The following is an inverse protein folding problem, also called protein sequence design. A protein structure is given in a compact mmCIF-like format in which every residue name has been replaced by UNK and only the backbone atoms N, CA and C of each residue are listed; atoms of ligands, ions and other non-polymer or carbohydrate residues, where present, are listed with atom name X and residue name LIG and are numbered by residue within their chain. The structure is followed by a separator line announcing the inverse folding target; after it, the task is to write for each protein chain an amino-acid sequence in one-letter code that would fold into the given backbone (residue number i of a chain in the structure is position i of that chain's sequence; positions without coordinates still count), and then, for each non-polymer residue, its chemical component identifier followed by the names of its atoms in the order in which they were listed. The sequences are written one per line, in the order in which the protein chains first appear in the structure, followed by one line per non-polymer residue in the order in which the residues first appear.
data_IF_230443392297
#
_entry.id   IF_230443392297
#
_cell.length_a   1.000
_cell.length_b   1.000
_cell.length_c   1.000
_cell.angle_alpha   90.00
_cell.angle_beta   90.00
_cell.angle_gamma   90.00
#
_symmetry.space_group_name_H-M   'P 1'
#
loop_
_entity.id
_entity.type
_entity.pdbx_description
1 polymer ?
#
# COMPACT_ATOMS: atom_id res chain seq x y z
N UNK A 1 30.42 -46.96 -7.13
CA UNK A 1 30.76 -45.52 -7.34
C UNK A 1 29.98 -44.48 -7.65
N UNK A 2 30.13 -43.59 -7.07
CA UNK A 2 29.08 -42.38 -6.48
C UNK A 2 28.30 -41.81 -7.27
N UNK A 3 27.29 -41.75 -6.99
CA UNK A 3 26.26 -40.95 -8.15
C UNK A 3 26.60 -39.72 -8.51
N UNK A 4 27.08 -38.92 -9.83
CA UNK A 4 27.34 -37.79 -10.01
C UNK A 4 25.78 -37.05 -9.91
N UNK A 5 25.50 -36.17 -8.89
CA UNK A 5 24.29 -35.41 -8.91
C UNK A 5 24.44 -34.16 -9.63
N UNK A 6 23.75 -34.11 -10.90
CA UNK A 6 23.81 -33.08 -11.63
C UNK A 6 23.74 -31.75 -11.49
N UNK A 7 24.72 -30.82 -11.93
CA UNK A 7 24.84 -29.46 -11.38
C UNK A 7 23.32 -28.80 -11.16
N UNK A 8 22.87 -29.14 -12.31
CA UNK A 8 21.07 -28.24 -12.53
C UNK A 8 20.33 -28.73 -11.29
N UNK A 9 20.30 -29.77 -10.26
CA UNK A 9 19.10 -30.81 -9.63
C UNK A 9 19.97 -29.59 -8.41
N UNK A 10 21.40 -29.65 -8.31
CA UNK A 10 21.48 -29.29 -7.00
C UNK A 10 21.10 -27.47 -7.04
N UNK A 11 21.27 -27.07 -8.01
CA UNK A 11 20.36 -25.56 -8.28
C UNK A 11 19.14 -25.21 -8.15
N UNK A 12 18.78 -26.61 -8.61
CA UNK A 12 17.17 -26.18 -8.41
C UNK A 12 16.29 -26.74 -6.79
N UNK A 13 17.28 -27.45 -6.19
CA UNK A 13 16.83 -27.82 -4.96
C UNK A 13 17.21 -26.75 -3.98
N UNK A 14 18.02 -25.85 -4.27
CA UNK A 14 18.91 -24.63 -3.90
C UNK A 14 18.09 -23.42 -3.77
N UNK A 15 17.19 -23.35 -4.83
CA UNK A 15 15.93 -23.09 -5.49
C UNK A 15 14.66 -22.69 -4.72
N UNK A 16 14.96 -24.03 -4.95
CA UNK A 16 13.33 -24.65 -4.15
C UNK A 16 13.14 -23.91 -2.69
N UNK A 17 14.48 -24.39 -2.09
CA UNK A 17 15.03 -24.13 -0.77
C UNK A 17 14.98 -22.74 -0.25
N UNK A 18 15.44 -21.68 -1.16
CA UNK A 18 15.20 -20.55 -1.36
C UNK A 18 13.80 -19.31 -1.34
N UNK A 19 12.89 -19.86 -2.41
CA UNK A 19 11.99 -19.82 -2.52
C UNK A 19 10.89 -20.09 -1.43
N UNK A 20 11.01 -21.03 -0.32
CA UNK A 20 10.59 -21.37 0.77
C UNK A 20 10.74 -19.94 1.94
N UNK A 21 11.62 -19.29 1.55
CA UNK A 21 11.90 -18.18 2.70
C UNK A 21 11.35 -17.39 2.12
N UNK A 22 10.67 -16.72 3.20
CA UNK A 22 9.75 -15.19 2.99
C UNK A 22 10.72 -14.07 2.40
N UNK A 23 12.23 -14.06 2.86
CA UNK A 23 12.48 -13.05 2.48
C UNK A 23 12.93 -12.86 1.04
N UNK A 24 13.48 -13.66 0.34
CA UNK A 24 12.92 -14.52 -0.88
C UNK A 24 11.90 -13.53 -1.94
N UNK A 25 10.43 -13.53 -1.14
CA UNK A 25 9.62 -13.26 -1.60
C UNK A 25 9.60 -11.63 -1.51
N UNK A 26 10.05 -10.92 -0.50
CA UNK A 26 9.71 -9.72 0.05
C UNK A 26 11.10 -9.00 -1.03
N UNK A 27 11.71 -9.59 -1.89
CA UNK A 27 13.08 -9.05 -2.26
C UNK A 27 12.10 -9.30 -3.76
N UNK A 28 11.38 -10.23 -4.34
CA UNK A 28 10.74 -10.13 -5.94
C UNK A 28 9.49 -8.83 -5.18
N UNK A 29 8.66 -8.89 -3.85
CA UNK A 29 7.84 -7.57 -4.08
C UNK A 29 8.82 -6.36 -4.36
N UNK A 30 10.10 -5.94 -4.06
CA UNK A 30 10.65 -5.16 -4.09
C UNK A 30 11.33 -4.36 -5.27
N UNK A 31 11.39 -5.87 -6.13
CA UNK A 31 11.60 -5.39 -7.48
C UNK A 31 10.55 -5.30 -8.41
N UNK A 32 8.81 -5.74 -8.37
CA UNK A 32 8.01 -5.44 -9.27
C UNK A 32 7.25 -4.28 -8.33
N UNK A 33 7.33 -4.29 -7.32
CA UNK A 33 7.40 -2.50 -6.76
C UNK A 33 7.95 -2.04 -7.17
N UNK A 34 8.91 -2.09 -7.28
CA UNK A 34 9.99 -0.99 -7.92
C UNK A 34 9.77 -1.00 -9.38
N UNK A 35 9.56 -2.00 -10.36
CA UNK A 35 9.29 -1.86 -11.79
C UNK A 35 7.98 -1.14 -12.10
N UNK A 36 6.87 -1.51 -10.90
CA UNK A 36 5.64 -1.02 -11.16
C UNK A 36 5.83 0.12 -10.89
N UNK A 37 6.49 0.90 -9.99
CA UNK A 37 6.74 2.48 -9.55
C UNK A 37 7.46 3.23 -10.61
N UNK A 38 8.17 2.73 -11.29
CA UNK A 38 9.02 3.32 -12.46
C UNK A 38 8.34 3.17 -13.63
N UNK A 39 7.58 2.23 -14.05
CA UNK A 39 6.38 2.22 -15.15
C UNK A 39 5.20 3.12 -14.58
N UNK A 40 5.04 3.46 -13.64
CA UNK A 40 4.13 4.50 -13.49
C UNK A 40 4.45 5.56 -13.23
N UNK A 41 5.47 6.04 -12.44
CA UNK A 41 6.57 6.91 -12.75
C UNK A 41 6.30 8.16 -13.80
N UNK A 42 6.35 7.38 -15.19
CA UNK A 42 6.53 8.07 -16.20
C UNK A 42 5.29 8.83 -16.76
N UNK A 43 4.00 8.28 -16.03
CA UNK A 43 2.80 8.46 -16.16
C UNK A 43 2.71 10.01 -15.34
N UNK A 44 3.07 10.10 -13.51
CA UNK A 44 3.23 10.97 -12.74
C UNK A 44 4.29 11.85 -13.26
N UNK A 45 5.49 11.72 -13.25
CA UNK A 45 6.29 13.25 -14.23
C UNK A 45 6.33 13.47 -15.44
N UNK A 46 5.49 13.33 -16.56
CA UNK A 46 4.91 13.50 -17.76
C UNK A 46 3.37 14.29 -17.87
N UNK A 47 3.01 15.33 -16.82
CA UNK A 47 1.70 15.49 -17.06
C UNK A 47 1.34 16.27 -18.16
N UNK A 48 1.83 16.80 -19.04
CA UNK A 48 1.71 17.35 -20.20
C UNK A 48 1.39 16.12 -21.71
N UNK A 49 1.96 15.12 -21.17
CA UNK A 49 1.32 14.18 -21.92
C UNK A 49 0.33 13.04 -21.78
N UNK A 50 -0.12 13.35 -20.84
CA UNK A 50 -1.86 12.53 -20.02
C UNK A 50 -2.64 13.94 -20.07
N UNK A 51 -1.92 15.23 -20.20
CA UNK A 51 -2.55 16.07 -20.89
C UNK A 51 -3.50 15.96 -22.58
N UNK A 52 -2.39 15.86 -22.93
CA UNK A 52 -2.24 15.72 -24.86
C UNK A 52 -2.78 14.39 -25.36
N UNK A 53 -2.51 13.37 -24.72
CA UNK A 53 -2.98 11.34 -24.86
C UNK A 53 -4.31 11.51 -23.97
N UNK A 54 -5.40 11.71 -24.38
CA UNK A 54 -6.67 11.43 -23.60
C UNK A 54 -7.08 10.30 -23.26
N UNK A 55 -7.63 10.45 -21.53
CA UNK A 55 -7.89 9.11 -21.06
C UNK A 55 -7.28 8.00 -21.33
N UNK A 56 -6.05 7.96 -21.08
CA UNK A 56 -5.37 6.45 -21.19
C UNK A 56 -6.13 5.38 -19.94
N UNK A 57 -6.59 4.39 -20.45
CA UNK A 57 -6.78 3.26 -19.77
C UNK A 57 -5.56 2.41 -18.83
N UNK A 58 -4.69 2.95 -19.22
CA UNK A 58 -3.38 2.81 -17.73
C UNK A 58 -3.78 3.98 -16.71
N UNK A 59 -4.32 4.70 -16.73
CA UNK A 59 -4.63 4.99 -15.39
C UNK A 59 -5.61 4.55 -14.25
N UNK A 60 -6.49 3.34 -15.05
CA UNK A 60 -7.51 2.37 -13.94
C UNK A 60 -6.49 1.02 -13.78
N UNK A 61 -5.58 1.22 -14.44
CA UNK A 61 -4.50 -0.28 -14.80
C UNK A 61 -3.87 -0.19 -13.90
N UNK A 62 -3.17 0.95 -13.31
CA UNK A 62 -1.95 1.15 -12.33
C UNK A 62 -2.51 0.90 -10.80
N UNK A 63 -3.78 1.53 -10.02
CA UNK A 63 -4.23 1.27 -8.97
C UNK A 63 -4.81 -0.41 -8.91
N UNK A 64 -5.18 -1.19 -10.27
CA UNK A 64 -5.42 -2.25 -10.00
C UNK A 64 -4.51 -3.60 -9.59
N UNK A 65 -2.98 -3.27 -10.50
CA UNK A 65 -1.77 -3.59 -10.24
C UNK A 65 -1.40 -3.48 -8.97
N UNK A 66 -1.59 -2.30 -8.25
CA UNK A 66 -0.92 -2.28 -6.61
C UNK A 66 -2.18 -3.18 -6.20
N UNK A 67 -3.24 -3.95 -6.04
CA UNK A 67 -4.22 -4.18 -5.48
C UNK A 67 -3.90 -5.90 -5.95
N UNK A 68 -3.05 -6.02 -7.00
CA UNK A 68 -2.48 -7.55 -7.44
C UNK A 68 -1.32 -7.68 -6.57
N UNK A 69 -0.49 -6.80 -6.54
CA UNK A 69 0.82 -6.83 -5.10
C UNK A 69 0.40 -6.74 -3.86
N UNK A 70 -0.66 -6.20 -3.96
CA UNK A 70 -1.26 -5.84 -2.20
C UNK A 70 -2.18 -7.77 -1.58
N UNK A 71 -2.31 -8.09 -2.60
CA UNK A 71 -3.14 -9.85 -2.40
C UNK A 71 -2.28 -10.42 -2.44
N UNK A 72 -1.65 -10.51 -3.52
CA UNK A 72 -0.04 -11.53 -4.02
C UNK A 72 0.23 -12.34 -2.67
N UNK A 73 0.77 -11.75 -1.19
CA UNK A 73 1.35 -12.30 0.03
C UNK A 73 -0.20 -12.73 0.58
N UNK A 74 -1.10 -12.46 0.60
CA UNK A 74 -2.31 -13.39 0.89
C UNK A 74 -2.64 -14.17 0.29
N UNK A 75 -1.96 -14.82 -0.89
CA UNK A 75 -2.07 -16.02 -1.77
C UNK A 75 -1.21 -17.01 -1.38
N UNK A 76 0.33 -16.52 -1.05
CA UNK A 76 1.42 -17.04 -1.54
C UNK A 76 1.14 -18.28 -0.11
N UNK A 77 0.46 -18.29 0.61
CA UNK A 77 0.04 -19.56 2.06
C UNK A 77 -0.70 -20.25 0.93
N UNK A 78 -2.23 -19.66 0.71
CA UNK A 78 -3.02 -20.62 -0.43
C UNK A 78 -2.66 -21.36 -1.12
N UNK A 79 -1.54 -20.97 -1.78
CA UNK A 79 -0.74 -21.47 -3.07
C UNK A 79 0.30 -22.54 -2.35
N UNK A 80 0.15 -22.95 -0.65
CA UNK A 80 1.33 -23.75 -0.83
C UNK A 80 2.81 -23.67 -0.93
N UNK A 81 3.38 -22.21 -1.29
CA UNK A 81 4.68 -21.98 -2.36
C UNK A 81 5.39 -21.57 -0.84
N UNK A 82 5.00 -21.33 0.67
CA UNK A 82 5.96 -21.49 1.42
C UNK A 82 5.91 -22.94 2.20
N UNK A 83 6.98 -22.95 3.18
CA UNK A 83 7.39 -24.04 3.62
C UNK A 83 6.27 -24.77 4.20
N UNK A 84 6.02 -26.14 3.74
CA UNK A 84 4.48 -27.03 4.56
C UNK A 84 4.98 -26.15 6.49
N UNK A 85 3.99 -25.71 7.31
CA UNK A 85 4.27 -25.26 8.79
C UNK A 85 4.49 -23.28 8.33
N UNK A 86 4.77 -22.84 7.67
CA UNK A 86 5.08 -21.64 7.77
C UNK A 86 3.50 -21.14 7.18
N UNK A 87 2.75 -20.46 8.58
CA UNK A 87 1.57 -20.25 8.06
C UNK A 87 1.29 -19.00 8.08
N UNK A 88 2.36 -18.19 7.90
CA UNK A 88 2.30 -16.73 8.04
C UNK A 88 3.66 -16.29 7.59
N UNK A 89 3.09 -14.99 6.22
CA UNK A 89 4.54 -14.90 5.61
C UNK A 89 4.65 -13.26 6.22
N UNK A 90 4.91 -12.70 7.44
CA UNK A 90 4.79 -11.49 8.01
C UNK A 90 5.88 -9.93 7.01
N UNK A 91 6.77 -10.71 6.62
CA UNK A 91 7.65 -9.55 5.98
C UNK A 91 7.09 -9.04 5.02
N UNK A 92 6.26 -10.41 4.04
CA UNK A 92 6.07 -10.07 2.99
C UNK A 92 4.69 -9.22 2.58
N UNK A 93 4.29 -9.78 3.63
CA UNK A 93 2.72 -9.37 4.29
C UNK A 93 2.93 -7.56 3.93
N UNK A 94 3.93 -7.39 5.05
CA UNK A 94 4.19 -5.91 5.49
C UNK A 94 4.62 -4.87 4.08
N UNK A 95 5.64 -5.19 3.83
CA UNK A 95 6.28 -4.90 2.65
C UNK A 95 4.97 -4.22 1.55
N UNK A 96 4.27 -5.46 0.89
CA UNK A 96 3.12 -4.80 0.14
C UNK A 96 2.21 -4.34 0.65
N UNK A 97 1.81 -4.49 1.56
CA UNK A 97 1.23 -3.20 2.16
C UNK A 97 1.65 -2.07 2.64
N UNK A 98 2.84 -1.53 2.84
CA UNK A 98 3.36 0.03 2.87
C UNK A 98 3.76 -0.14 1.11
N UNK A 99 4.26 -0.93 0.19
CA UNK A 99 4.11 -0.04 -0.52
C UNK A 99 2.44 0.37 -1.71
N UNK A 100 1.84 -0.75 -1.75
CA UNK A 100 0.12 -0.34 -2.17
C UNK A 100 -0.18 0.88 -1.39
N UNK A 101 -0.29 0.77 -0.11
CA UNK A 101 -0.69 2.17 0.48
C UNK A 101 -0.29 3.24 0.51
N UNK A 102 1.53 3.33 0.24
CA UNK A 102 2.13 4.18 -0.66
C UNK A 102 1.74 4.56 -1.99
N UNK A 103 1.32 3.88 -2.81
CA UNK A 103 0.91 3.79 -4.12
C UNK A 103 -0.68 4.44 -4.18
N UNK A 104 -1.23 4.16 -3.44
CA UNK A 104 -2.46 4.56 -3.62
C UNK A 104 -2.97 6.06 -2.97
N UNK A 105 -2.39 6.30 -1.99
CA UNK A 105 -2.03 7.39 -1.10
C UNK A 105 -1.71 8.65 -1.77
N UNK A 106 -0.33 8.11 -3.26
CA UNK A 106 -0.27 9.31 -3.85
C UNK A 106 -0.70 9.22 -4.94
N UNK A 107 -1.70 8.09 -5.48
CA UNK A 107 -2.73 8.77 -6.74
C UNK A 107 -3.59 9.26 -6.17
N UNK A 108 -4.25 9.07 -4.98
CA UNK A 108 -5.06 9.99 -4.48
C UNK A 108 -4.85 11.33 -4.42
N UNK A 109 -3.69 11.33 -3.99
CA UNK A 109 -2.97 12.98 -3.52
C UNK A 109 -3.13 14.02 -5.29
N UNK A 110 -2.52 12.95 -5.97
CA UNK A 110 -2.21 13.29 -7.11
C UNK A 110 -3.54 13.77 -8.26
N UNK A 111 -4.87 12.87 -7.93
CA UNK A 111 -5.92 13.09 -8.16
C UNK A 111 -6.83 14.12 -7.41
N UNK A 112 -6.03 14.34 -6.15
CA UNK A 112 -6.83 15.25 -5.61
C UNK A 112 -6.30 16.94 -5.95
N UNK A 113 -5.16 16.70 -6.43
CA UNK A 113 -4.20 18.20 -7.43
C UNK A 113 -4.82 18.23 -8.51
N UNK A 114 -5.05 17.57 -9.28
CA UNK A 114 -5.65 17.38 -10.62
C UNK A 114 -7.01 17.50 -10.45
N UNK A 115 -7.63 18.75 -10.78
CA UNK A 115 -9.17 19.31 -10.23
C UNK A 115 -9.82 18.33 -11.57
N UNK A 116 -9.20 17.62 -12.38
CA UNK A 116 -10.45 16.86 -13.16
C UNK A 116 -10.19 15.16 -13.37
N UNK A 117 -9.46 14.82 -12.26
CA UNK A 117 -8.95 13.39 -11.68
C UNK A 117 -9.92 13.27 -10.45
N UNK A 118 -11.07 14.00 -10.28
CA UNK A 118 -11.38 13.58 -8.55
C UNK A 118 -11.86 12.40 -8.61
N UNK A 119 -12.23 11.45 -9.92
CA UNK A 119 -12.72 10.01 -9.51
C UNK A 119 -11.17 9.34 -9.31
N UNK A 120 -10.55 9.42 -9.99
CA UNK A 120 -9.12 8.75 -9.02
C UNK A 120 -8.68 9.00 -7.79
N UNK A 121 -8.98 9.99 -7.05
CA UNK A 121 -9.28 10.32 -5.49
C UNK A 121 -10.07 9.38 -4.82
N UNK A 122 -11.18 9.39 -5.10
CA UNK A 122 -12.19 8.36 -5.00
C UNK A 122 -12.39 7.53 -4.93
N UNK A 123 -11.97 6.29 -5.79
CA UNK A 123 -11.34 5.10 -6.21
C UNK A 123 -10.19 4.78 -5.25
N UNK A 124 -8.75 5.49 -5.23
CA UNK A 124 -7.54 5.24 -4.19
C UNK A 124 -8.38 4.99 -3.04
N UNK A 125 -9.23 6.32 -2.60
CA UNK A 125 -9.34 6.55 -1.26
C UNK A 125 -10.38 4.96 -0.84
N UNK A 126 -11.31 4.71 -1.52
CA UNK A 126 -12.19 3.46 -1.50
C UNK A 126 -11.13 2.19 -1.21
N UNK A 127 -10.47 1.96 -1.87
CA UNK A 127 -8.93 0.76 -1.90
C UNK A 127 -8.16 1.12 -0.36
N UNK A 128 -8.03 2.44 -0.52
CA UNK A 128 -7.22 2.36 1.07
C UNK A 128 -8.09 1.85 1.96
N UNK A 129 -9.62 2.49 2.25
CA UNK A 129 -10.51 2.13 2.97
C UNK A 129 -10.74 0.43 3.16
N UNK A 130 -10.90 -0.08 2.19
CA UNK A 130 -11.18 -1.96 1.78
C UNK A 130 -9.69 -2.41 2.65
N UNK A 131 -8.34 -2.21 2.19
CA UNK A 131 -7.27 -2.57 2.88
C UNK A 131 -7.55 -2.36 4.38
N UNK A 132 -7.53 -1.43 4.91
CA UNK A 132 -7.85 -0.91 6.41
C UNK A 132 -9.19 -1.79 6.97
N UNK A 133 -10.11 -2.23 6.15
CA UNK A 133 -11.08 -3.20 6.74
C UNK A 133 -10.62 -4.52 6.50
N UNK A 134 -9.81 -4.88 5.60
CA UNK A 134 -9.29 -5.92 5.08
C UNK A 134 -8.45 -6.10 6.40
N UNK A 135 -7.18 -5.10 6.85
CA UNK A 135 -6.36 -4.99 7.78
C UNK A 135 -6.99 -5.59 9.59
N UNK A 136 -7.92 -4.47 9.52
CA UNK A 136 -9.13 -5.28 10.76
C UNK A 136 -9.66 -6.77 10.58
N UNK A 137 -10.18 -7.08 9.88
CA UNK A 137 -11.00 -8.26 9.27
C UNK A 137 -10.01 -9.93 9.26
N UNK A 138 -8.37 -9.88 9.09
CA UNK A 138 -7.71 -10.53 9.04
C UNK A 138 -7.25 -10.96 10.61
N UNK A 139 -7.73 -12.40 11.64
CA UNK A 139 -6.62 -12.61 12.57
C UNK A 139 -5.99 -13.70 12.30
N UNK A 140 -4.86 -13.82 12.99
CA UNK A 140 -4.36 -12.84 13.65
C UNK A 140 -3.93 -11.56 13.03
N UNK A 141 -4.10 -10.35 14.41
CA UNK A 141 -3.73 -9.42 13.37
C UNK A 141 -2.41 -8.63 13.17
N UNK A 142 -2.20 -8.13 12.27
CA UNK A 142 -0.67 -7.82 11.76
C UNK A 142 -0.82 -6.05 12.18
N UNK A 143 -0.50 -5.86 13.68
CA UNK A 143 -0.67 -3.89 13.59
C UNK A 143 0.03 -3.39 12.93
N UNK A 144 1.10 -3.63 12.26
CA UNK A 144 2.49 -2.91 11.03
C UNK A 144 1.15 -2.62 9.94
N UNK A 145 0.75 -3.35 9.65
CA UNK A 145 -0.59 -3.33 8.43
C UNK A 145 -1.12 -2.13 9.06
N UNK A 146 -2.23 -2.52 9.93
CA UNK A 146 -3.02 -1.88 10.58
C UNK A 146 -2.91 -0.39 10.50
N UNK A 147 -1.65 -0.04 11.63
CA UNK A 147 -1.26 1.23 11.84
C UNK A 147 -0.87 1.83 10.49
N UNK A 148 -0.18 1.29 9.02
CA UNK A 148 -0.05 1.51 7.77
C UNK A 148 -1.23 2.05 7.14
N UNK A 149 -2.05 1.22 7.77
CA UNK A 149 -3.65 1.23 6.84
C UNK A 149 -4.32 2.43 7.61
N UNK A 150 -4.04 2.76 8.76
CA UNK A 150 -4.86 3.87 9.34
C UNK A 150 -4.03 5.37 9.04
N UNK A 151 -2.80 5.27 8.78
CA UNK A 151 -2.12 6.32 8.18
C UNK A 151 -1.91 6.68 7.08
N UNK A 152 -2.35 5.74 5.71
CA UNK A 152 -3.11 6.16 4.50
C UNK A 152 -4.43 6.72 4.78
N UNK A 153 -5.22 6.45 5.49
CA UNK A 153 -6.98 6.79 5.59
C UNK A 153 -6.85 7.84 6.50
N UNK A 154 -5.81 8.39 7.10
CA UNK A 154 -5.44 9.90 7.50
C UNK A 154 -5.24 10.97 6.50
N UNK A 155 -4.23 10.44 5.83
CA UNK A 155 -3.71 11.20 4.81
C UNK A 155 -5.09 11.48 3.33
N UNK A 156 -5.80 10.65 2.77
CA UNK A 156 -6.82 10.44 2.44
C UNK A 156 -7.81 11.33 3.12
N UNK A 157 -7.74 11.91 4.21
CA UNK A 157 -9.20 12.24 4.64
C UNK A 157 -8.32 14.04 5.44
N UNK A 158 -7.42 14.32 5.36
CA UNK A 158 -6.61 15.31 5.47
C UNK A 158 -6.67 16.11 4.19
N UNK A 159 -6.59 14.89 2.98
CA UNK A 159 -6.34 15.31 2.09
C UNK A 159 -7.89 16.02 1.17
N UNK A 160 -8.69 15.56 1.36
CA UNK A 160 -10.13 16.00 1.34
C UNK A 160 -10.51 17.31 1.82
N UNK A 161 -10.07 17.31 3.40
CA UNK A 161 -10.31 18.51 3.84
C UNK A 161 -9.72 19.44 3.71
N UNK A 162 -8.45 19.30 3.49
CA UNK A 162 -7.58 20.60 2.43
C UNK A 162 -8.07 21.08 1.29
N UNK A 163 -8.69 20.19 0.41
CA UNK A 163 -9.60 20.10 -0.98
C UNK A 163 -10.56 21.15 -0.67
N UNK A 164 -11.39 20.58 0.49
CA UNK A 164 -12.88 21.51 0.80
C UNK A 164 -12.70 22.79 1.58
N UNK A 165 -11.14 23.21 2.04
CA UNK A 165 -11.01 24.55 3.09
C UNK A 165 -10.55 25.09 1.88
N UNK A 166 -9.18 24.67 1.27
CA UNK A 166 -8.62 25.58 -0.08
C UNK A 166 -9.84 25.94 -1.12
N UNK A 167 -10.73 25.13 -1.47
CA UNK A 167 -11.76 25.30 -2.48
C UNK A 167 -12.71 26.95 -1.63
N UNK A 168 -12.98 26.88 -0.29
CA UNK A 168 -13.84 27.53 -0.07
C UNK A 168 -12.86 29.03 0.20
N UNK A 169 -11.99 29.12 0.52
CA UNK A 169 -10.79 30.24 1.22
C UNK A 169 -10.60 31.40 0.07
N UNK A 170 -11.25 32.51 0.43
CA UNK A 170 -11.15 33.98 -0.37
C UNK A 170 -9.65 34.11 -0.19
N UNK A 171 -8.48 33.69 -0.25
CA UNK A 171 -7.62 34.65 0.16
C UNK A 171 -6.81 34.48 1.93
N UNK A 172 -7.69 33.71 3.06
CA UNK A 172 -6.63 33.46 4.23
C UNK A 172 -6.26 31.95 3.73
N UNK A 173 -4.77 31.81 3.46
CA UNK A 173 -4.28 30.87 3.42
C UNK A 173 -3.55 30.33 4.63
N UNK A 174 -3.08 31.54 5.25
CA UNK A 174 -2.77 30.96 6.73
C UNK A 174 -3.70 30.41 8.03
N UNK A 175 -4.61 31.07 8.17
CA UNK A 175 -5.72 30.17 8.47
C UNK A 175 -6.15 28.80 8.47
N UNK A 176 -6.44 28.42 7.09
CA UNK A 176 -6.45 27.33 6.75
C UNK A 176 -5.46 26.40 6.46
N UNK A 177 -3.75 26.98 6.51
CA UNK A 177 -2.47 25.81 6.76
C UNK A 177 -2.82 25.55 8.19
N UNK A 178 -3.56 26.50 9.19
CA UNK A 178 -3.11 26.57 10.84
C UNK A 178 -4.36 25.35 11.35
N UNK A 179 -5.75 25.66 10.59
CA UNK A 179 -6.72 24.89 10.88
C UNK A 179 -6.52 22.98 10.11
N UNK A 180 -5.39 22.74 8.70
CA UNK A 180 -5.10 21.98 8.56
C UNK A 180 -4.56 21.48 9.37
N UNK A 181 -3.28 21.83 10.11
CA UNK A 181 -2.53 21.19 10.66
C UNK A 181 -2.91 20.79 11.78
N UNK A 182 -3.96 21.08 12.35
CA UNK A 182 -4.67 20.86 13.58
C UNK A 182 -5.30 19.50 13.35
N UNK A 183 -6.14 20.01 12.34
CA UNK A 183 -6.74 18.34 12.17
C UNK A 183 -6.10 17.56 11.82
N UNK A 184 -4.54 17.45 10.80
CA UNK A 184 -3.94 16.33 10.94
C UNK A 184 -3.17 16.10 12.42
N UNK A 185 -2.82 16.58 13.49
CA UNK A 185 -2.40 16.48 14.99
C UNK A 185 -3.39 15.79 15.48
N UNK A 186 -5.11 16.22 15.15
CA UNK A 186 -5.79 15.64 16.42
C UNK A 186 -6.60 14.22 15.08
N UNK A 187 -6.16 14.03 13.93
CA UNK A 187 -6.08 12.51 13.32
C UNK A 187 -5.28 11.72 13.61
N UNK A 188 -4.05 12.22 13.94
CA UNK A 188 -3.33 11.04 14.36
C UNK A 188 -2.84 11.17 15.74
N UNK A 189 -3.18 12.28 16.63
CA UNK A 189 -3.08 11.87 17.49
C UNK A 189 -4.23 10.53 18.19
N UNK A 190 -5.52 11.24 17.55
CA UNK A 190 -6.72 9.98 18.32
C UNK A 190 -6.52 8.66 17.83
N UNK A 191 -5.76 8.48 16.52
CA UNK A 191 -5.13 7.05 15.54
C UNK A 191 -4.19 6.31 16.39
N UNK A 192 -2.86 7.21 16.90
CA UNK A 192 -2.02 6.74 17.90
C UNK A 192 -2.17 6.02 18.83
N UNK A 193 -3.49 7.02 19.43
CA UNK A 193 -3.94 6.70 20.99
C UNK A 193 -4.98 4.78 21.10
N UNK A 194 -5.57 5.10 19.96
CA UNK A 194 -6.44 4.29 19.62
C UNK A 194 -5.59 2.55 19.52
N UNK A 195 -4.78 2.88 18.45
CA UNK A 195 -4.16 1.70 17.89
C UNK A 195 -2.97 0.99 19.47
N UNK A 196 -2.52 1.95 20.26
CA UNK A 196 -2.11 1.96 21.40
C UNK A 196 -2.83 1.01 22.71
N UNK A 197 -4.14 1.67 22.50
CA UNK A 197 -5.52 0.92 23.28
C UNK A 197 -5.29 -0.34 22.87
N UNK A 198 -5.64 -0.53 21.37
CA UNK A 198 -5.43 -1.90 20.76
C UNK A 198 -4.92 -2.83 20.96
N UNK A 199 -3.70 -2.56 21.00
CA UNK A 199 -2.22 -3.03 21.72
C UNK A 199 -2.12 -4.01 22.73
N UNK A 200 -2.39 -3.23 23.88
CA UNK A 200 -2.54 -3.75 24.81
C UNK A 200 -3.94 -4.27 25.45
N UNK A 201 -4.88 -4.49 25.04
CA UNK A 201 -5.84 -5.00 25.27
C UNK A 201 -5.29 -6.20 24.75
N UNK A 202 -5.26 -6.66 23.29
CA UNK A 202 -4.75 -7.72 22.41
C UNK A 202 -3.72 -8.37 23.19
N UNK A 203 -2.75 -7.89 23.56
CA UNK A 203 -1.33 -8.80 24.70
C UNK A 203 -1.51 -8.56 26.10
N UNK A 204 -2.77 -8.50 26.49
CA UNK A 204 -3.55 -8.86 28.13
C UNK A 204 -4.29 -10.31 28.13
N UNK A 205 -4.74 -10.59 26.66
CA UNK A 205 -5.49 -11.52 26.73
C UNK A 205 -5.25 -12.75 26.15
#
# INVERSE_FOLDING_TARGET
MPGSCSPPAALALVWALAVRRDAFWAVWLLITGLALALWSGDALFSPLQTLLGGRSSRSLLTPVLWVAVFLLPLALPRLRLLREGAATAPLSWRLAALMALGAWCAYAVFGLLMRDQLWQYFFNGLLVLGAAALAWALRPRDFVVLGLSVLALNVVVVGGFARLLLDGARGDSAGVTLLLTLIAAVCVGTSGTWLYRLQREEGQA
#
